data_IF_377605960092
#
_entry.id   IF_377605960092
#
_cell.length_a   1.000
_cell.length_b   1.000
_cell.length_c   1.000
_cell.angle_alpha   90.00
_cell.angle_beta   90.00
_cell.angle_gamma   90.00
#
_symmetry.space_group_name_H-M   'P 1'
#
loop_
_entity.id
_entity.type
_entity.pdbx_description
1 polymer ?
#
# COMPACT_ATOMS: atom_id res chain seq x y z
N UNK A 1 -10.53 -9.73 20.78
CA UNK A 1 -9.81 -8.67 19.92
C UNK A 1 -8.29 -8.59 19.51
N UNK A 2 -8.33 -8.78 18.09
CA UNK A 2 -7.26 -8.83 17.70
C UNK A 2 -6.11 -7.47 17.55
N UNK A 3 -4.86 -7.71 18.53
CA UNK A 3 -3.86 -6.94 18.32
C UNK A 3 -3.56 -6.27 17.08
N UNK A 4 -3.59 -5.12 16.32
CA UNK A 4 -2.93 -5.10 15.10
C UNK A 4 -1.23 -5.00 15.45
N UNK A 5 -0.79 -6.43 14.83
CA UNK A 5 0.71 -7.14 15.12
C UNK A 5 1.12 -5.90 13.92
N UNK A 6 2.12 -5.12 14.44
CA UNK A 6 3.30 -4.79 13.57
C UNK A 6 3.89 -5.51 13.15
N UNK A 7 3.69 -5.98 12.17
CA UNK A 7 4.38 -7.20 11.88
C UNK A 7 5.50 -6.65 11.24
N UNK A 8 6.89 -7.02 11.70
CA UNK A 8 8.40 -7.50 11.31
C UNK A 8 7.98 -7.12 9.16
N UNK A 9 9.04 -6.19 9.52
CA UNK A 9 9.59 -5.80 7.91
C UNK A 9 9.05 -6.45 6.86
N UNK A 10 8.39 -6.42 6.25
CA UNK A 10 7.93 -6.77 4.70
C UNK A 10 8.70 -6.12 3.81
N UNK A 11 9.60 -7.17 3.26
CA UNK A 11 9.98 -7.28 2.02
C UNK A 11 9.43 -6.48 0.86
N UNK A 12 9.15 -5.29 0.58
CA UNK A 12 8.25 -4.57 -0.49
C UNK A 12 9.40 -4.88 -2.26
N UNK A 13 8.29 -5.39 -3.11
CA UNK A 13 8.80 -5.78 -4.48
C UNK A 13 9.34 -4.51 -4.51
N UNK A 14 10.00 -4.14 -5.44
CA UNK A 14 10.75 -3.35 -6.23
C UNK A 14 9.73 -2.43 -6.82
N UNK A 15 9.84 -1.12 -6.48
CA UNK A 15 8.92 -0.15 -6.92
C UNK A 15 9.18 0.37 -8.33
N UNK A 16 8.73 0.67 -8.99
CA UNK A 16 8.73 1.61 -10.22
C UNK A 16 7.87 2.92 -10.09
N UNK A 17 9.11 3.81 -10.61
CA UNK A 17 9.02 5.04 -10.59
C UNK A 17 7.54 5.47 -11.56
N UNK A 18 7.12 6.79 -10.91
CA UNK A 18 5.63 6.73 -11.36
C UNK A 18 6.05 8.61 -11.58
N UNK A 19 4.88 8.76 -12.52
CA UNK A 19 4.80 10.36 -12.75
C UNK A 19 3.31 10.84 -12.57
N UNK A 20 2.48 9.73 -11.66
CA UNK A 20 1.10 10.22 -10.83
C UNK A 20 1.15 10.73 -9.32
N UNK A 21 0.06 11.61 -9.25
CA UNK A 21 -0.17 12.09 -8.44
C UNK A 21 -1.95 11.54 -8.01
N UNK A 22 -2.05 11.38 -6.52
CA UNK A 22 -3.10 10.68 -6.45
C UNK A 22 -3.38 12.33 -4.81
N UNK A 23 -5.09 12.23 -5.30
CA UNK A 23 -6.30 12.87 -4.28
C UNK A 23 -6.45 11.91 -3.61
N UNK A 24 -6.37 11.89 -2.25
CA UNK A 24 -6.71 11.41 -1.58
C UNK A 24 -8.05 11.57 -0.66
N UNK A 25 -8.69 10.37 -0.03
CA UNK A 25 -10.21 11.37 0.16
C UNK A 25 -10.27 12.39 1.08
N UNK A 26 -9.33 12.17 1.93
CA UNK A 26 -9.22 13.59 2.79
C UNK A 26 -8.58 14.94 2.22
N UNK A 27 -8.50 15.07 0.61
CA UNK A 27 -8.27 15.69 -0.05
C UNK A 27 -7.15 16.25 -0.34
N UNK A 28 -5.96 15.50 0.50
CA UNK A 28 -4.46 15.39 0.30
C UNK A 28 -3.92 15.16 -0.67
N UNK A 29 -3.18 15.97 -1.41
CA UNK A 29 -2.22 15.24 -2.46
C UNK A 29 -1.23 14.72 -2.19
N UNK A 30 -0.64 13.60 -2.68
CA UNK A 30 0.26 13.15 -1.94
C UNK A 30 1.18 12.34 -3.85
N UNK A 31 2.12 12.02 -3.48
CA UNK A 31 3.00 12.01 -4.30
C UNK A 31 3.82 10.17 -4.13
N UNK A 32 3.27 8.89 -4.85
CA UNK A 32 3.52 7.57 -4.78
C UNK A 32 4.86 7.57 -4.21
N UNK A 33 5.79 6.52 -3.75
CA UNK A 33 6.41 6.17 -3.83
C UNK A 33 7.03 5.34 -5.08
N UNK A 34 6.11 4.63 -5.44
CA UNK A 34 6.00 4.09 -7.00
C UNK A 34 5.04 3.14 -7.21
N UNK A 35 5.08 2.52 -7.83
CA UNK A 35 4.11 1.02 -8.46
C UNK A 35 4.54 -0.13 -8.12
N UNK A 36 3.98 -0.79 -7.41
CA UNK A 36 4.48 -2.33 -7.44
C UNK A 36 3.68 -3.76 -8.34
N UNK A 37 4.30 -3.72 -8.96
CA UNK A 37 3.76 -4.39 -10.49
C UNK A 37 3.66 -5.68 -9.88
N UNK A 38 2.54 -6.83 -10.59
CA UNK A 38 2.47 -8.47 -10.62
C UNK A 38 2.22 -8.81 -9.41
N UNK A 39 1.91 -7.63 -8.17
CA UNK A 39 1.95 -8.77 -6.70
C UNK A 39 0.23 -9.70 -6.59
N UNK A 40 0.83 -10.73 -5.88
CA UNK A 40 -0.26 -12.07 -6.10
C UNK A 40 -0.71 -11.78 -4.74
N UNK A 41 -2.19 -11.31 -4.65
CA UNK A 41 -3.27 -11.16 -3.76
C UNK A 41 -3.73 -12.58 -3.25
N UNK A 42 -4.04 -13.22 -2.27
CA UNK A 42 -4.79 -13.98 -1.77
C UNK A 42 -6.32 -13.72 -1.33
N UNK A 43 -7.23 -14.26 -2.20
CA UNK A 43 -8.78 -13.95 -1.67
C UNK A 43 -8.95 -15.47 -1.47
N UNK A 44 -9.08 -15.93 -0.38
CA UNK A 44 -9.83 -16.91 -0.23
C UNK A 44 -8.75 -17.88 -0.10
N UNK A 45 -8.82 -19.15 -1.57
CA UNK A 45 -8.05 -20.36 -1.55
C UNK A 45 -7.20 -19.88 -2.92
N UNK A 46 -7.53 -18.47 -3.72
CA UNK A 46 -7.19 -17.90 -4.85
C UNK A 46 -5.79 -17.21 -5.10
N UNK A 47 -5.42 -16.74 -5.81
CA UNK A 47 -4.24 -15.91 -6.03
C UNK A 47 -4.54 -15.09 -6.99
N UNK A 48 -4.46 -13.99 -6.86
CA UNK A 48 -5.04 -12.86 -8.17
C UNK A 48 -3.68 -11.59 -8.26
N UNK A 49 -2.94 -12.24 -9.49
CA UNK A 49 -2.03 -10.88 -9.81
C UNK A 49 -3.10 -9.23 -9.57
N UNK A 50 -1.97 -8.65 -9.08
CA UNK A 50 -2.67 -6.96 -9.18
C UNK A 50 -1.44 -5.97 -9.46
N UNK A 51 -1.58 -4.90 -9.23
CA UNK A 51 -0.70 -3.80 -9.36
C UNK A 51 -1.07 -2.85 -8.43
N UNK A 52 0.06 -2.37 -7.38
CA UNK A 52 -0.42 -1.47 -6.51
C UNK A 52 0.50 -0.31 -6.37
N UNK A 53 -0.27 0.85 -6.22
CA UNK A 53 0.07 2.14 -5.49
C UNK A 53 0.68 1.87 -4.46
N UNK A 54 1.94 2.55 -3.91
CA UNK A 54 2.07 2.72 -3.01
C UNK A 54 3.01 3.76 -2.46
N UNK A 55 1.92 4.14 -0.82
CA UNK A 55 2.35 5.61 -0.44
C UNK A 55 3.18 5.76 0.58
N UNK A 56 4.10 6.02 1.20
CA UNK A 56 4.54 6.51 2.70
C UNK A 56 3.53 7.37 3.13
N UNK A 57 2.78 7.33 4.45
CA UNK A 57 2.08 7.76 4.84
C UNK A 57 2.47 7.38 6.40
N UNK A 58 2.13 8.65 6.79
CA UNK A 58 2.19 8.68 8.65
C UNK A 58 0.42 8.60 8.84
N UNK A 59 0.35 7.22 9.50
CA UNK A 59 -0.56 6.93 10.34
C UNK A 59 -1.10 7.58 11.29
N UNK A 60 -2.88 7.87 11.12
CA UNK A 60 -3.54 8.95 11.71
C UNK A 60 -3.50 8.22 13.30
N UNK A 61 -2.91 8.18 14.63
CA UNK A 61 -3.06 7.03 15.66
C UNK A 61 -4.53 7.00 15.95
N UNK A 62 -5.47 7.99 16.09
CA UNK A 62 -6.58 8.45 16.22
C UNK A 62 -7.93 7.49 14.95
N UNK A 63 -7.18 7.10 14.32
CA UNK A 63 -8.04 6.19 13.48
C UNK A 63 -7.82 4.71 13.56
N UNK A 64 -8.89 4.14 14.58
CA UNK A 64 -8.74 2.51 14.32
C UNK A 64 -7.48 1.48 13.34
#
# INVERSE_FOLDING_TARGET
MSSYQKNSNLRLPTLNDTKMVLELANRTISKPMGVAENVFVKVGKLYFPADFVVLDFVADPRVP
#
